data_IF_445536266788
#
_entry.id   IF_445536266788
#
_cell.length_a   1.000
_cell.length_b   1.000
_cell.length_c   1.000
_cell.angle_alpha   90.00
_cell.angle_beta   90.00
_cell.angle_gamma   90.00
#
_symmetry.space_group_name_H-M   'P 1'
#
loop_
_entity.id
_entity.type
_entity.pdbx_description
1 polymer ?
#
# COMPACT_ATOMS: atom_id res chain seq x y z
N UNK A 1 -18.21 -3.02 30.69
CA UNK A 1 -17.54 -3.29 29.42
C UNK A 1 -16.08 -2.37 29.58
N UNK A 2 -14.65 -2.77 29.75
CA UNK A 2 -13.45 -2.22 29.80
C UNK A 2 -13.03 -0.87 29.15
N UNK A 3 -13.86 0.09 29.76
CA UNK A 3 -13.25 1.43 28.40
C UNK A 3 -12.43 2.22 28.70
N UNK A 4 -11.13 1.24 29.34
CA UNK A 4 -9.83 1.53 29.45
C UNK A 4 -8.81 1.81 28.61
N UNK A 5 -9.19 1.06 27.18
CA UNK A 5 -8.33 0.74 25.77
C UNK A 5 -9.18 1.33 24.63
N UNK A 6 -9.78 2.32 24.75
CA UNK A 6 -10.21 2.81 23.38
C UNK A 6 -9.37 4.25 23.43
N UNK A 7 -8.98 4.47 21.85
CA UNK A 7 -8.55 5.62 21.87
C UNK A 7 -9.45 6.68 22.24
N UNK A 8 -8.88 7.87 22.34
CA UNK A 8 -9.37 9.15 22.22
C UNK A 8 -9.50 10.18 21.12
N UNK A 9 -10.26 11.16 20.90
CA UNK A 9 -9.92 12.37 19.73
C UNK A 9 -9.26 13.51 20.51
N UNK A 10 -8.90 14.50 19.54
CA UNK A 10 -8.25 16.10 20.17
C UNK A 10 -8.87 16.47 21.14
N UNK A 11 -10.38 16.60 21.60
CA UNK A 11 -11.45 16.84 22.59
C UNK A 11 -11.39 15.61 24.04
N UNK A 12 -10.55 14.46 23.88
CA UNK A 12 -10.09 14.17 24.69
C UNK A 12 -11.41 12.67 24.87
N UNK A 13 -12.70 13.15 24.18
CA UNK A 13 -13.40 12.16 24.07
C UNK A 13 -13.27 10.90 23.13
N UNK A 14 -13.78 9.28 23.74
CA UNK A 14 -13.73 7.98 23.20
C UNK A 14 -14.02 8.35 21.75
N UNK A 15 -13.30 7.91 21.25
CA UNK A 15 -13.47 7.42 19.70
C UNK A 15 -14.87 6.63 19.40
N UNK A 16 -15.54 6.22 18.52
CA UNK A 16 -17.32 5.32 18.87
C UNK A 16 -16.52 4.42 17.98
N UNK A 17 -16.71 3.27 18.47
CA UNK A 17 -16.36 2.43 17.86
C UNK A 17 -16.49 1.54 16.79
N UNK A 18 -17.32 2.03 16.22
CA UNK A 18 -17.80 1.55 14.93
C UNK A 18 -17.84 2.12 14.02
N UNK A 19 -17.17 3.38 14.32
CA UNK A 19 -16.24 4.23 13.44
C UNK A 19 -15.19 3.90 13.21
N UNK A 20 -14.44 2.78 13.83
CA UNK A 20 -13.16 2.73 14.00
C UNK A 20 -13.02 1.53 12.89
N UNK A 21 -12.12 2.09 11.65
CA UNK A 21 -12.15 1.09 10.25
C UNK A 21 -11.04 0.34 10.72
N UNK A 22 -9.75 1.26 10.76
CA UNK A 22 -8.52 0.52 11.66
C UNK A 22 -7.97 1.22 12.46
N UNK A 23 -7.09 -0.01 13.76
CA UNK A 23 -5.91 0.74 14.91
C UNK A 23 -4.86 -0.07 14.11
N UNK A 24 -3.95 0.87 14.05
CA UNK A 24 -2.45 0.28 13.66
C UNK A 24 -1.57 0.52 15.24
N UNK A 25 -0.03 0.39 14.65
CA UNK A 25 0.86 0.52 15.94
C UNK A 25 0.67 2.12 16.60
N UNK A 26 0.69 3.16 16.03
CA UNK A 26 0.75 4.35 16.12
C UNK A 26 -0.46 5.33 15.08
N UNK A 27 -1.62 4.86 14.57
CA UNK A 27 -1.96 6.09 14.14
C UNK A 27 -4.00 4.68 14.35
N UNK A 28 -4.75 5.81 14.00
CA UNK A 28 -5.97 5.01 14.10
C UNK A 28 -6.70 5.64 12.67
N UNK A 29 -7.47 4.70 12.37
CA UNK A 29 -8.18 5.30 10.94
C UNK A 29 -10.07 5.13 11.31
N UNK A 30 -10.58 6.49 11.25
CA UNK A 30 -11.90 6.58 11.67
C UNK A 30 -12.95 6.85 10.42
N UNK A 31 -13.89 6.62 10.65
CA UNK A 31 -15.07 6.80 9.01
C UNK A 31 -16.22 8.08 9.47
N UNK A 32 -15.77 9.10 9.04
CA UNK A 32 -16.95 10.10 9.13
C UNK A 32 -17.42 10.61 7.75
N UNK A 33 -19.10 10.15 7.63
CA UNK A 33 -19.75 10.37 6.56
C UNK A 33 -19.25 9.67 5.18
N UNK A 34 -18.18 10.16 4.36
CA UNK A 34 -17.10 10.25 3.00
C UNK A 34 -15.99 10.16 3.21
N UNK A 35 -15.52 10.10 4.43
CA UNK A 35 -14.30 10.61 4.78
C UNK A 35 -13.68 9.43 5.74
N UNK A 36 -12.31 9.09 5.79
CA UNK A 36 -11.78 8.75 6.33
C UNK A 36 -10.32 9.62 7.04
N UNK A 37 -10.01 9.02 8.16
CA UNK A 37 -9.27 10.51 9.01
C UNK A 37 -8.74 9.56 9.32
N UNK A 38 -7.23 9.68 9.27
CA UNK A 38 -6.02 8.77 9.67
C UNK A 38 -5.46 10.14 10.80
N UNK A 39 -5.40 9.33 12.03
CA UNK A 39 -4.70 10.17 12.89
C UNK A 39 -4.16 9.76 14.31
N UNK A 40 -3.07 10.00 14.92
CA UNK A 40 -2.44 9.57 15.94
C UNK A 40 -3.63 9.05 16.80
N UNK A 41 -3.01 7.68 17.47
CA UNK A 41 -3.46 6.93 18.39
C UNK A 41 -2.99 7.41 19.94
N UNK A 42 -4.00 8.12 20.69
CA UNK A 42 -4.49 8.74 22.26
C UNK A 42 -4.86 7.94 22.61
N UNK A 43 -4.34 7.59 24.03
CA UNK A 43 -5.35 6.53 25.32
C UNK A 43 -5.12 7.60 26.39
N UNK A 44 -6.09 7.67 27.13
CA UNK A 44 -6.01 8.84 28.60
C UNK A 44 -4.54 8.60 29.09
N UNK A 45 -4.64 7.94 29.32
CA UNK A 45 -3.32 7.66 30.54
C UNK A 45 -2.09 7.42 29.03
N UNK A 46 -1.68 7.57 28.20
CA UNK A 46 -0.57 8.08 27.40
C UNK A 46 0.21 9.37 27.73
N UNK A 47 1.63 9.03 27.90
CA UNK A 47 2.46 9.99 28.05
C UNK A 47 2.70 11.16 27.00
N UNK A 48 2.82 12.41 27.48
CA UNK A 48 2.69 13.35 26.40
C UNK A 48 3.97 13.25 25.05
N UNK A 49 5.26 12.15 25.55
CA UNK A 49 6.24 11.52 24.89
C UNK A 49 5.15 10.65 23.95
N UNK A 50 4.73 9.79 24.15
CA UNK A 50 4.00 8.64 23.33
C UNK A 50 2.85 9.57 22.39
N UNK A 51 2.39 10.21 23.39
CA UNK A 51 1.43 11.00 21.74
C UNK A 51 1.99 11.44 20.81
N UNK A 52 3.28 12.30 21.23
CA UNK A 52 3.97 12.86 19.91
C UNK A 52 5.27 11.80 19.06
N UNK A 53 5.22 11.24 19.66
CA UNK A 53 6.31 9.80 18.63
C UNK A 53 4.62 9.64 18.11
N UNK A 54 3.46 8.93 18.00
CA UNK A 54 2.54 9.02 17.44
C UNK A 54 2.29 9.78 16.57
N UNK A 55 1.89 11.28 16.81
CA UNK A 55 1.89 12.40 16.12
C UNK A 55 3.18 12.56 14.90
N UNK A 56 4.22 12.47 15.31
CA UNK A 56 5.53 12.72 14.48
C UNK A 56 5.25 12.00 13.43
N UNK A 57 5.38 10.13 13.54
CA UNK A 57 4.45 9.73 12.39
C UNK A 57 3.79 10.10 11.26
N UNK A 58 2.45 10.51 11.38
CA UNK A 58 1.43 11.25 11.49
C UNK A 58 2.21 12.12 10.23
N UNK A 59 2.60 13.22 10.54
CA UNK A 59 3.63 14.46 10.27
C UNK A 59 4.36 13.81 9.04
N UNK A 60 4.98 12.76 9.40
CA UNK A 60 6.22 12.26 7.95
C UNK A 60 5.37 11.63 6.85
N UNK A 61 4.49 10.83 7.37
CA UNK A 61 3.43 10.62 6.38
C UNK A 61 2.53 11.28 5.19
N UNK A 62 2.30 12.77 6.11
CA UNK A 62 1.70 13.52 5.95
C UNK A 62 2.62 14.39 4.46
N UNK A 63 3.90 14.29 4.89
CA UNK A 63 5.29 14.95 3.75
C UNK A 63 5.43 13.68 2.15
N UNK A 64 5.05 12.81 2.40
CA UNK A 64 5.03 11.74 1.11
C UNK A 64 3.36 12.26 0.67
N UNK A 65 2.32 12.97 0.95
CA UNK A 65 1.68 13.11 0.79
C UNK A 65 1.55 14.60 -0.11
N UNK A 66 2.34 15.85 0.54
CA UNK A 66 2.63 16.57 0.06
C UNK A 66 3.57 16.76 -1.27
N UNK A 67 4.40 15.61 -1.43
CA UNK A 67 5.33 15.15 -2.51
C UNK A 67 4.49 14.88 -3.76
N UNK A 68 2.87 13.83 -3.12
CA UNK A 68 2.60 13.17 -4.74
C UNK A 68 1.34 14.09 -5.01
N UNK A 69 0.54 14.64 -4.08
CA UNK A 69 -0.60 15.74 -4.29
C UNK A 69 -0.21 16.67 -3.51
N UNK A 70 0.21 17.83 -4.22
CA UNK A 70 0.64 18.95 -3.72
C UNK A 70 -0.50 20.29 -3.23
N UNK A 71 -1.15 19.93 -4.26
CA UNK A 71 -2.52 20.87 -4.42
C UNK A 71 -3.27 20.61 -3.79
N UNK A 72 -3.65 19.08 -3.30
CA UNK A 72 -5.20 18.64 -3.41
C UNK A 72 -6.03 18.39 -4.38
N UNK A 73 -6.24 19.04 -5.55
CA UNK A 73 -7.25 19.44 -6.32
C UNK A 73 -7.45 18.29 -7.65
N UNK A 74 -6.56 17.33 -8.02
CA UNK A 74 -6.35 16.69 -8.32
C UNK A 74 -5.72 15.43 -7.89
N UNK A 75 -6.65 13.84 -7.32
CA UNK A 75 -6.24 12.87 -7.35
C UNK A 75 -5.22 12.24 -7.87
N UNK A 76 -4.28 11.31 -7.41
CA UNK A 76 -3.11 10.75 -8.05
C UNK A 76 -3.52 8.92 -8.96
N UNK A 77 -3.70 8.87 -9.90
CA UNK A 77 -4.05 7.89 -10.46
C UNK A 77 -3.85 6.27 -9.69
N UNK A 78 -4.35 5.34 -9.48
CA UNK A 78 -4.11 4.41 -8.24
C UNK A 78 -3.77 4.40 -6.96
N UNK A 79 -3.85 5.86 -6.54
CA UNK A 79 -3.80 5.92 -4.93
C UNK A 79 -4.57 6.67 -4.30
N UNK A 80 -5.13 6.25 -2.86
CA UNK A 80 -6.36 7.08 -2.50
C UNK A 80 -6.26 8.61 -2.58
N UNK A 81 -7.26 8.98 -2.85
CA UNK A 81 -7.65 10.54 -2.71
C UNK A 81 -7.30 10.78 -1.24
N UNK A 82 -6.24 11.84 -0.98
CA UNK A 82 -6.20 12.60 0.06
C UNK A 82 -6.67 13.55 -0.27
N UNK A 83 -7.91 13.92 0.58
CA UNK A 83 -8.86 15.53 1.03
C UNK A 83 -8.36 16.78 1.62
N UNK A 84 -7.34 16.36 2.56
CA UNK A 84 -6.81 17.33 3.07
C UNK A 84 -5.84 16.73 4.33
N UNK A 85 -4.53 17.94 4.93
CA UNK A 85 -3.95 17.46 5.50
C UNK A 85 -3.85 18.59 7.08
N UNK A 86 -5.55 18.73 7.60
CA UNK A 86 -5.72 19.52 8.88
C UNK A 86 -5.24 18.87 10.25
N UNK A 87 -4.03 20.04 10.75
CA UNK A 87 -2.97 19.57 11.96
C UNK A 87 -2.49 17.93 11.57
N UNK A 88 -2.65 17.20 12.71
CA UNK A 88 -2.02 16.14 12.53
C UNK A 88 -2.74 14.96 12.29
N UNK A 89 -3.66 15.34 10.62
CA UNK A 89 -4.97 14.13 10.60
C UNK A 89 -4.44 13.85 8.99
N UNK A 90 -4.59 12.91 8.51
CA UNK A 90 -4.82 12.85 6.98
C UNK A 90 -6.19 12.53 6.54
N UNK A 91 -6.62 13.52 5.64
CA UNK A 91 -8.31 13.18 5.51
C UNK A 91 -7.95 12.24 4.39
N UNK A 92 -8.75 11.22 4.01
CA UNK A 92 -9.28 10.67 2.99
C UNK A 92 -10.13 10.17 2.29
N UNK A 93 -10.84 10.20 1.36
CA UNK A 93 -12.14 9.60 0.32
C UNK A 93 -12.36 8.50 0.98
N UNK A 94 -13.05 8.25 1.87
CA UNK A 94 -13.63 6.85 1.86
C UNK A 94 -13.94 5.75 1.04
N UNK A 95 -13.06 4.18 1.07
CA UNK A 95 -13.32 3.74 0.29
C UNK A 95 -14.12 2.48 0.44
N UNK A 96 -15.22 2.12 0.50
CA UNK A 96 -16.20 1.40 0.84
C UNK A 96 -16.32 -0.30 0.62
N UNK A 97 -15.77 -0.72 -0.21
CA UNK A 97 -15.18 -1.82 -0.42
C UNK A 97 -14.11 -2.71 0.50
N UNK A 98 -13.68 -2.06 1.08
CA UNK A 98 -12.64 -2.11 2.32
C UNK A 98 -11.06 -2.65 1.51
N UNK A 99 -10.48 -3.05 2.33
CA UNK A 99 -9.05 -3.79 1.34
C UNK A 99 -9.02 -4.98 1.06
N UNK A 100 -8.80 -5.23 -0.09
CA UNK A 100 -8.14 -6.45 -0.93
C UNK A 100 -8.18 -7.81 0.04
N UNK A 101 -7.26 -7.28 0.71
CA UNK A 101 -7.20 -8.57 1.36
C UNK A 101 -8.44 -9.59 2.39
N UNK A 102 -9.23 -7.87 2.77
CA UNK A 102 -10.71 -8.76 3.51
C UNK A 102 -11.61 -9.17 2.12
N UNK A 103 -11.44 -8.61 1.13
CA UNK A 103 -12.36 -9.03 -0.06
C UNK A 103 -11.95 -10.31 -0.55
N UNK A 104 -10.81 -10.83 -0.37
CA UNK A 104 -10.15 -12.09 -1.26
C UNK A 104 -10.81 -13.08 -0.08
N UNK A 105 -10.70 -12.81 1.27
CA UNK A 105 -10.74 -13.72 2.47
C UNK A 105 -12.29 -14.37 2.19
N UNK A 106 -13.26 -13.64 1.84
CA UNK A 106 -14.75 -13.51 1.97
C UNK A 106 -15.42 -13.91 0.66
N UNK A 107 -14.74 -13.74 -0.89
CA UNK A 107 -15.15 -13.71 -1.64
C UNK A 107 -14.45 -15.09 -2.78
N UNK A 108 -15.50 -15.53 -3.88
CA UNK A 108 -14.73 -16.35 -4.83
C UNK A 108 -13.75 -15.51 -5.23
N UNK A 109 -12.76 -16.50 -6.26
CA UNK A 109 -11.42 -16.00 -6.87
C UNK A 109 -12.73 -14.82 -8.26
N UNK A 110 -11.39 -13.70 -8.27
CA UNK A 110 -12.05 -12.92 -9.25
C UNK A 110 -12.07 -13.33 -10.93
N UNK A 111 -12.73 -12.86 -11.81
CA UNK A 111 -12.82 -13.39 -12.79
C UNK A 111 -11.12 -12.50 -13.58
N UNK A 112 -10.54 -13.24 -14.82
CA UNK A 112 -9.25 -12.47 -15.10
C UNK A 112 -9.63 -11.47 -15.66
N UNK A 113 -10.78 -10.94 -16.17
CA UNK A 113 -10.86 -9.55 -16.37
C UNK A 113 -10.87 -8.63 -15.17
N UNK A 114 -11.29 -8.76 -14.17
CA UNK A 114 -11.39 -7.92 -12.98
C UNK A 114 -9.52 -7.80 -12.50
N UNK A 115 -9.33 -9.26 -12.45
CA UNK A 115 -7.78 -9.54 -12.31
C UNK A 115 -6.80 -8.54 -12.86
N UNK A 116 -7.00 -8.63 -14.23
CA UNK A 116 -6.25 -7.91 -15.11
C UNK A 116 -6.37 -6.58 -14.84
N UNK A 117 -7.69 -5.52 -14.56
CA UNK A 117 -8.11 -4.24 -14.36
C UNK A 117 -7.08 -4.31 -13.23
N UNK A 118 -7.72 -4.74 -12.25
CA UNK A 118 -6.57 -4.54 -10.68
C UNK A 118 -5.33 -4.53 -10.81
N UNK A 119 -4.72 -5.38 -11.87
CA UNK A 119 -3.08 -5.89 -12.07
C UNK A 119 -3.01 -4.12 -12.52
N UNK A 120 -3.46 -4.01 -13.61
CA UNK A 120 -2.98 -2.12 -14.23
C UNK A 120 -3.37 -1.22 -13.38
N UNK A 121 -4.72 -1.09 -12.31
CA UNK A 121 -4.41 -0.30 -11.79
C UNK A 121 -3.64 -0.04 -10.77
N UNK A 122 -3.25 -1.11 -9.64
CA UNK A 122 -2.00 -1.30 -9.01
C UNK A 122 -0.72 -0.79 -9.77
N UNK A 123 -0.49 -1.26 -10.88
CA UNK A 123 0.90 -0.83 -11.53
C UNK A 123 0.74 0.32 -11.73
N UNK A 124 -0.51 1.23 -12.54
CA UNK A 124 -0.50 2.59 -12.08
C UNK A 124 0.11 3.29 -11.20
N UNK A 125 -0.36 2.72 -10.11
CA UNK A 125 -0.73 3.46 -8.40
C UNK A 125 1.30 3.80 -7.92
N UNK A 126 2.12 2.58 -8.37
CA UNK A 126 3.49 2.34 -7.92
C UNK A 126 3.95 2.88 -8.69
N UNK A 127 3.64 3.15 -10.29
CA UNK A 127 4.57 3.62 -11.35
C UNK A 127 4.07 5.55 -10.58
N UNK A 128 2.92 5.43 -10.53
CA UNK A 128 2.97 7.02 -10.40
C UNK A 128 3.80 7.56 -9.32
N UNK A 129 3.66 6.35 -7.89
CA UNK A 129 4.68 7.09 -6.95
C UNK A 129 6.41 7.01 -7.21
N UNK A 130 6.73 6.08 -8.03
CA UNK A 130 8.53 6.36 -8.64
C UNK A 130 8.14 7.39 -9.38
N UNK A 131 7.70 7.68 -10.25
CA UNK A 131 7.96 8.86 -10.50
C UNK A 131 8.46 10.28 -10.12
N UNK A 132 7.07 10.17 -8.56
CA UNK A 132 7.18 10.93 -7.34
C UNK A 132 8.53 11.07 -6.74
N UNK A 133 9.59 10.10 -7.21
CA UNK A 133 10.68 9.49 -6.41
C UNK A 133 10.04 9.26 -4.80
N UNK A 134 9.00 8.41 -4.67
CA UNK A 134 8.73 8.03 -3.57
C UNK A 134 8.53 6.14 -3.63
N UNK A 135 9.03 5.57 -2.58
CA UNK A 135 9.45 4.31 -2.32
C UNK A 135 8.30 3.80 -1.34
N UNK A 136 7.22 2.97 -1.74
CA UNK A 136 6.00 2.50 -0.87
C UNK A 136 6.37 1.85 0.36
N UNK A 137 7.41 0.89 0.08
CA UNK A 137 7.94 -0.26 1.14
C UNK A 137 6.83 -1.04 1.64
N UNK A 138 5.47 -0.36 1.63
CA UNK A 138 4.49 -1.63 2.26
C UNK A 138 3.50 -1.92 0.95
N UNK A 139 3.76 -2.62 0.13
CA UNK A 139 2.88 -2.77 -1.07
C UNK A 139 2.31 -4.21 -1.01
N UNK A 140 1.19 -4.77 -0.17
CA UNK A 140 0.62 -5.12 0.39
C UNK A 140 -0.89 -5.02 0.14
N UNK A 141 -2.02 -6.70 0.49
CA UNK A 141 -2.80 -6.54 -0.28
C UNK A 141 -4.10 -6.29 0.92
N UNK A 142 -3.35 -6.08 2.16
CA UNK A 142 -4.13 -4.89 3.01
C UNK A 142 -3.92 -3.33 2.84
N UNK A 143 -2.91 -3.13 2.75
CA UNK A 143 -2.44 -1.61 1.91
C UNK A 143 -3.21 -1.28 0.32
N UNK A 144 -4.28 -1.87 0.16
CA UNK A 144 -4.99 -1.91 -1.37
C UNK A 144 -6.38 -2.09 -0.88
N UNK A 145 -7.01 -0.53 -1.59
CA UNK A 145 -8.62 -0.58 -1.12
C UNK A 145 -9.07 -0.14 -2.36
N UNK A 146 -10.56 -1.19 -1.81
CA UNK A 146 -11.57 -1.14 -3.03
C UNK A 146 -12.67 0.24 -3.07
N UNK A 147 -13.11 0.92 -3.94
CA UNK A 147 -14.47 1.90 -4.36
C UNK A 147 -15.40 0.40 -4.45
N UNK A 148 -16.73 1.11 -3.97
CA UNK A 148 -18.17 1.05 -4.76
C UNK A 148 -18.23 0.37 -5.96
N UNK A 149 -17.11 0.73 -7.13
CA UNK A 149 -17.56 0.20 -8.00
C UNK A 149 -16.11 -0.83 -8.74
N UNK A 150 -15.78 -1.54 -7.42
CA UNK A 150 -14.56 -2.52 -7.59
C UNK A 150 -13.13 -2.53 -7.92
N UNK A 151 -13.16 -0.42 -7.82
CA UNK A 151 -11.67 -0.54 -8.78
C UNK A 151 -10.73 -0.16 -7.15
N UNK A 152 -9.18 -0.90 -7.44
CA UNK A 152 -8.60 -1.02 -6.89
C UNK A 152 -7.28 0.17 -6.05
N UNK A 153 -7.28 0.75 -5.22
CA UNK A 153 -6.36 2.07 -5.25
C UNK A 153 -5.40 1.35 -3.84
N UNK A 154 -3.85 2.09 -3.85
CA UNK A 154 -3.27 1.98 -3.31
C UNK A 154 -3.26 2.83 -2.06
N UNK A 155 -3.06 2.25 -0.66
CA UNK A 155 -3.13 3.44 0.31
C UNK A 155 -2.46 3.44 1.28
N UNK A 156 -1.79 3.28 2.54
CA UNK A 156 -1.02 3.98 3.83
C UNK A 156 0.09 3.96 3.03
N UNK A 157 0.53 5.23 3.64
CA UNK A 157 2.30 5.43 3.30
C UNK A 157 3.13 5.97 4.55
N UNK A 158 2.40 5.24 5.52
CA UNK A 158 3.36 5.79 6.69
C UNK A 158 4.68 4.79 6.89
N UNK A 159 4.68 3.59 5.94
CA UNK A 159 5.88 3.51 5.70
C UNK A 159 7.27 3.80 4.58
N UNK A 160 6.66 4.57 3.88
CA UNK A 160 6.81 5.39 2.43
C UNK A 160 8.00 5.93 2.93
N UNK A 161 8.91 6.11 1.59
CA UNK A 161 10.12 6.89 2.00
C UNK A 161 10.00 8.09 0.82
N UNK A 162 10.38 9.48 1.26
CA UNK A 162 10.58 10.30 0.60
C UNK A 162 12.24 10.54 -0.46
N UNK A 163 12.53 10.30 -1.82
CA UNK A 163 13.62 10.42 -2.30
C UNK A 163 14.03 11.54 -2.59
N UNK A 164 15.18 12.38 -3.19
CA UNK A 164 16.19 13.52 -3.53
C UNK A 164 15.30 13.09 -4.98
N UNK A 165 14.68 14.79 -5.69
CA UNK A 165 14.20 14.55 -6.85
C UNK A 165 15.22 14.34 -8.51
N UNK A 166 16.86 14.62 -7.83
CA UNK A 166 17.35 14.03 -9.29
C UNK A 166 18.06 12.42 -8.65
N UNK A 167 17.17 11.79 -8.17
CA UNK A 167 17.62 10.25 -7.91
C UNK A 167 17.36 9.53 -8.66
N UNK A 168 18.60 8.63 -9.02
CA UNK A 168 18.11 7.81 -10.37
C UNK A 168 17.67 6.62 -9.48
N UNK A 169 16.11 6.33 -9.29
CA UNK A 169 15.54 5.07 -8.64
C UNK A 169 15.43 3.98 -8.82
N UNK A 170 16.10 3.69 -10.12
CA UNK A 170 16.42 2.03 -10.10
C UNK A 170 17.70 1.91 -9.77
N UNK A 171 18.68 2.53 -8.61
CA UNK A 171 19.97 2.52 -8.55
C UNK A 171 19.76 2.59 -7.35
N UNK A 172 19.24 3.39 -6.68
CA UNK A 172 18.85 3.70 -4.90
C UNK A 172 17.94 2.92 -4.05
N UNK A 173 18.60 2.72 -2.51
CA UNK A 173 17.85 2.18 -1.37
C UNK A 173 17.50 3.13 -0.88
N UNK A 174 16.72 3.04 0.42
CA UNK A 174 16.15 3.82 1.20
C UNK A 174 17.15 3.32 2.42
N UNK A 175 17.16 4.40 3.96
CA UNK A 175 17.38 3.56 4.92
C UNK A 175 17.15 2.43 5.13
N UNK A 176 16.04 1.62 5.16
CA UNK A 176 15.51 0.57 5.74
C UNK A 176 16.26 -0.46 3.72
N UNK A 177 16.95 -0.22 3.00
CA UNK A 177 17.05 -1.34 2.27
C UNK A 177 16.01 -1.41 1.10
N UNK A 178 14.64 -0.63 0.87
CA UNK A 178 13.83 -1.11 0.59
C UNK A 178 14.21 0.07 -0.73
N UNK A 179 13.73 -0.32 -2.39
CA UNK A 179 13.91 0.23 -3.50
C UNK A 179 12.57 0.00 -4.42
N UNK A 180 13.03 0.62 -5.49
CA UNK A 180 11.39 0.56 -6.73
C UNK A 180 11.77 -1.01 -6.78
N UNK A 181 12.61 -1.93 -6.58
CA UNK A 181 12.54 -3.38 -6.71
C UNK A 181 11.97 -4.11 -5.53
N UNK A 182 12.02 -3.46 -4.40
CA UNK A 182 11.73 -4.62 -3.62
C UNK A 182 9.84 -4.08 -3.54
N UNK A 183 9.70 -2.84 -4.11
CA UNK A 183 7.70 -2.41 -3.65
C UNK A 183 7.48 -3.42 -5.32
N UNK A 184 7.62 -3.40 -6.19
CA UNK A 184 8.19 -4.53 -7.51
C UNK A 184 7.54 -5.97 -7.11
N UNK A 185 8.34 -6.27 -5.97
CA UNK A 185 8.48 -7.97 -5.46
C UNK A 185 7.23 -7.71 -4.81
N UNK A 186 7.05 -6.84 -3.89
CA UNK A 186 5.49 -7.16 -2.98
C UNK A 186 4.16 -6.85 -3.82
N UNK A 187 4.30 -6.03 -4.90
CA UNK A 187 3.43 -6.09 -6.21
C UNK A 187 2.94 -7.44 -6.54
N UNK A 188 4.09 -8.02 -6.84
CA UNK A 188 4.16 -9.61 -7.13
C UNK A 188 3.35 -10.28 -5.87
N UNK A 189 3.95 -10.18 -4.81
CA UNK A 189 2.76 -10.96 -3.76
C UNK A 189 1.88 -10.74 -3.98
N UNK A 190 1.26 -9.55 -4.13
CA UNK A 190 -0.42 -9.06 -4.27
C UNK A 190 -1.22 -9.89 -5.92
N UNK A 191 -0.27 -9.83 -6.88
CA UNK A 191 -0.39 -10.46 -8.08
C UNK A 191 -0.89 -11.93 -7.92
N UNK A 192 -0.35 -12.52 -6.98
CA UNK A 192 -0.26 -13.72 -6.34
C UNK A 192 -1.34 -14.12 -6.04
N UNK A 193 -1.61 -13.22 -4.85
CA UNK A 193 -2.76 -13.11 -4.27
C UNK A 193 -4.33 -13.15 -5.10
N UNK A 194 -4.10 -12.49 -5.56
CA UNK A 194 -5.22 -12.06 -6.15
C UNK A 194 -5.44 -13.23 -7.54
N UNK A 195 -4.91 -13.90 -7.82
CA UNK A 195 -4.75 -14.54 -9.15
C UNK A 195 -5.27 -15.96 -8.47
N UNK A 196 -4.76 -16.11 -6.71
CA UNK A 196 -5.06 -17.63 -6.65
C UNK A 196 -6.13 -17.87 -5.54
N UNK A 197 -6.27 -16.39 -4.71
CA UNK A 197 -6.66 -16.64 -3.67
C UNK A 197 -6.17 -16.32 -2.63
N UNK A 198 -4.86 -17.05 -2.31
CA UNK A 198 -4.12 -17.95 -1.52
C UNK A 198 -2.77 -16.49 -0.75
N UNK A 199 -3.11 -16.02 0.40
CA UNK A 199 -2.04 -14.94 1.07
C UNK A 199 -0.95 -15.52 1.29
N UNK A 200 0.12 -14.66 0.90
CA UNK A 200 1.82 -15.52 0.76
C UNK A 200 2.34 -15.77 1.98
N UNK A 201 1.82 -14.83 3.08
CA UNK A 201 2.96 -14.61 4.89
C UNK A 201 3.98 -14.55 4.41
N UNK A 202 4.71 -13.86 3.66
CA UNK A 202 5.50 -13.12 2.62
C UNK A 202 6.33 -11.55 3.65
N UNK A 203 7.57 -11.85 4.25
CA UNK A 203 7.71 -10.75 4.74
C UNK A 203 9.20 -10.14 4.56
N UNK A 204 9.38 -9.16 3.50
CA UNK A 204 10.77 -8.87 3.47
C UNK A 204 11.67 -8.52 4.51
N UNK A 205 10.98 -8.49 5.61
CA UNK A 205 11.76 -7.47 6.98
C UNK A 205 11.97 -8.74 7.48
N UNK A 206 11.57 -10.12 7.34
CA UNK A 206 11.82 -11.28 8.08
C UNK A 206 13.27 -12.14 8.13
N UNK A 207 13.81 -11.91 9.32
CA UNK A 207 15.14 -12.87 9.35
C UNK A 207 15.34 -14.59 8.79
N UNK A 208 16.34 -14.78 8.54
CA UNK A 208 16.35 -16.40 8.41
C UNK A 208 16.46 -17.27 10.11
N UNK A 209 16.19 -16.42 10.87
CA UNK A 209 15.68 -17.31 12.29
C UNK A 209 14.28 -17.14 12.89
N UNK A 210 13.57 -15.85 11.89
CA UNK A 210 12.16 -15.50 11.94
C UNK A 210 11.85 -14.67 12.92
N UNK A 211 13.33 -13.89 13.30
CA UNK A 211 12.86 -12.33 13.89
C UNK A 211 12.66 -11.24 12.84
N UNK A 212 12.12 -9.81 13.34
CA UNK A 212 11.83 -9.21 12.47
C UNK A 212 13.05 -8.04 12.16
N UNK A 213 13.36 -8.29 10.93
CA UNK A 213 14.74 -6.92 10.86
C UNK A 213 14.16 -5.73 10.52
N UNK A 214 14.87 -4.60 10.49
CA UNK A 214 14.50 -3.23 10.09
C UNK A 214 14.64 -3.13 8.75
N UNK A 215 16.12 -3.75 7.93
CA UNK A 215 16.10 -3.90 7.02
C UNK A 215 15.59 -5.21 5.90
N UNK A 216 15.20 -4.63 4.72
CA UNK A 216 14.49 -5.30 3.83
C UNK A 216 15.36 -6.16 2.57
N UNK A 217 14.80 -7.47 2.84
CA UNK A 217 16.03 -8.47 1.50
C UNK A 217 14.61 -8.63 0.91
N UNK A 218 15.70 -8.31 -0.73
CA UNK A 218 14.80 -9.00 -1.90
C UNK A 218 14.74 -10.97 -1.85
N UNK A 219 13.70 -11.58 -2.16
CA UNK A 219 13.60 -12.57 -1.04
C UNK A 219 14.02 -13.59 -2.38
N UNK A 220 14.73 -14.78 -1.99
CA UNK A 220 15.44 -15.89 -3.05
C UNK A 220 14.00 -16.74 -3.19
N UNK A 221 14.31 -17.16 -4.41
CA UNK A 221 12.93 -17.64 -5.01
C UNK A 221 12.62 -19.31 -4.56
N UNK A 222 13.42 -19.71 -3.66
CA UNK A 222 13.09 -20.89 -2.59
C UNK A 222 11.90 -20.24 -1.58
N UNK A 223 11.64 -19.01 -0.91
CA UNK A 223 10.77 -18.45 -0.59
C UNK A 223 9.73 -18.16 -1.26
N UNK A 224 9.11 -18.34 -2.26
CA UNK A 224 8.33 -17.59 -2.88
C UNK A 224 7.65 -18.87 -3.36
N UNK A 225 5.90 -18.71 -3.47
CA UNK A 225 5.50 -19.51 -3.87
C UNK A 225 5.90 -20.62 -5.62
N UNK A 226 5.45 -21.08 -5.72
CA UNK A 226 5.38 -22.08 -7.15
C UNK A 226 4.17 -21.63 -7.88
N UNK A 227 4.58 -21.00 -9.12
CA UNK A 227 3.81 -20.45 -9.74
C UNK A 227 2.84 -21.92 -10.88
N UNK A 228 1.89 -22.04 -11.05
CA UNK A 228 1.17 -23.00 -12.10
C UNK A 228 1.45 -22.64 -13.03
N UNK A 229 1.48 -23.99 -14.33
CA UNK A 229 2.02 -23.82 -15.87
C UNK A 229 1.22 -23.05 -16.23
N UNK A 230 0.02 -22.94 -15.88
CA UNK A 230 -1.90 -22.54 -16.57
C UNK A 230 -2.30 -21.47 -16.37
N UNK A 231 -1.06 -20.62 -15.34
CA UNK A 231 -1.58 -19.42 -14.68
C UNK A 231 -1.02 -18.46 -15.93
N UNK A 232 -2.33 -17.21 -15.98
CA UNK A 232 -2.10 -16.27 -16.68
C UNK A 232 -1.86 -15.55 -16.71
N UNK A 233 -0.99 -15.37 -15.99
CA UNK A 233 -0.36 -13.81 -15.13
C UNK A 233 1.17 -14.59 -14.81
N UNK A 234 1.76 -15.84 -14.98
CA UNK A 234 2.85 -16.72 -14.63
C UNK A 234 3.82 -15.39 -14.74
N UNK A 235 4.05 -15.31 -15.98
CA UNK A 235 5.39 -14.55 -16.51
C UNK A 235 5.42 -13.01 -15.45
N UNK A 236 4.37 -11.98 -15.68
CA UNK A 236 4.42 -11.35 -14.81
C UNK A 236 4.85 -11.04 -13.50
N UNK A 237 4.04 -12.16 -13.11
CA UNK A 237 4.68 -12.28 -11.47
C UNK A 237 5.84 -13.30 -11.27
N UNK A 238 6.38 -13.56 -12.12
CA UNK A 238 7.74 -14.15 -12.05
C UNK A 238 8.96 -13.18 -12.73
N UNK A 239 8.46 -12.19 -13.32
CA UNK A 239 9.74 -11.18 -13.37
C UNK A 239 9.43 -10.30 -12.18
N UNK A 240 8.31 -9.69 -11.66
CA UNK A 240 8.25 -8.90 -10.22
C UNK A 240 9.19 -9.75 -9.25
N UNK A 241 8.91 -10.79 -9.22
CA UNK A 241 10.11 -11.76 -8.32
C UNK A 241 11.74 -12.00 -8.76
N UNK A 242 12.13 -11.17 -9.57
CA UNK A 242 13.52 -11.00 -10.26
C UNK A 242 13.78 -9.59 -9.89
N UNK A 243 15.55 -9.62 -8.72
CA UNK A 243 15.32 -7.97 -8.90
C UNK A 243 15.95 -7.47 -9.69
N UNK A 244 15.59 -6.20 -10.12
CA UNK A 244 16.26 -5.56 -11.49
C UNK A 244 15.12 -5.84 -12.69
N UNK A 245 14.08 -7.21 -12.66
CA UNK A 245 13.37 -7.43 -13.69
C UNK A 245 12.75 -7.18 -14.83
N UNK A 246 12.49 -5.64 -14.46
CA UNK A 246 11.61 -5.09 -15.55
C UNK A 246 12.85 -3.72 -15.96
N UNK A 247 14.13 -4.08 -15.52
CA UNK A 247 14.79 -3.10 -16.15
C UNK A 247 14.88 -1.83 -16.01
N UNK A 248 15.28 -0.62 -16.28
CA UNK A 248 14.94 0.85 -16.15
C UNK A 248 13.56 1.14 -16.50
N UNK A 249 12.61 0.22 -17.15
CA UNK A 249 11.18 0.43 -17.02
C UNK A 249 10.48 0.27 -16.14
N UNK A 250 11.04 -0.54 -15.13
CA UNK A 250 10.33 -0.59 -13.61
C UNK A 250 9.05 -1.16 -13.75
N UNK A 251 7.97 -0.21 -12.97
CA UNK A 251 6.22 -0.66 -12.96
C UNK A 251 5.92 -0.26 -14.68
N UNK A 252 6.59 0.69 -15.25
CA UNK A 252 5.88 1.02 -16.75
C UNK A 252 6.29 -0.46 -17.53
N UNK A 253 6.93 -1.71 -17.17
CA UNK A 253 7.76 -2.60 -17.98
C UNK A 253 6.29 -3.68 -17.75
N UNK A 254 5.35 -3.37 -16.66
CA UNK A 254 4.77 -4.48 -15.91
C UNK A 254 3.01 -3.84 -17.16
N UNK A 255 3.13 -2.78 -17.34
CA UNK A 255 1.90 -1.97 -17.99
C UNK A 255 2.26 -2.41 -19.62
N UNK A 256 3.50 -2.79 -19.90
CA UNK A 256 3.46 -2.98 -21.20
C UNK A 256 3.40 -4.53 -21.28
N UNK A 257 4.15 -5.26 -20.75
CA UNK A 257 3.27 -6.88 -20.43
C UNK A 257 1.63 -6.29 -20.27
N UNK A 258 1.14 -6.22 -19.94
CA UNK A 258 -0.48 -6.36 -19.64
C UNK A 258 -0.67 -5.43 -20.85
N UNK A 259 -0.56 -4.82 -21.65
CA UNK A 259 -1.41 -4.35 -22.54
C UNK A 259 -0.97 -4.78 -23.95
N UNK A 260 -0.15 -5.79 -23.70
CA UNK A 260 0.44 -6.93 -25.20
C UNK A 260 -0.84 -8.20 -24.77
N UNK A 261 -1.42 -8.57 -23.78
CA UNK A 261 -1.89 -9.08 -23.48
C UNK A 261 -3.35 -8.92 -23.86
N UNK A 262 -3.76 -7.53 -24.18
CA UNK A 262 -5.45 -7.31 -24.03
C UNK A 262 -5.29 -7.72 -25.38
N UNK A 263 -4.86 -7.87 -26.78
CA UNK A 263 -4.65 -8.01 -28.26
C UNK A 263 -4.84 -6.58 -28.58
N UNK A 264 -4.86 -6.17 -30.09
CA UNK A 264 -4.73 -4.60 -30.94
C UNK A 264 -6.42 -4.59 -30.19
N UNK A 265 -6.16 -3.44 -29.32
CA UNK A 265 -7.41 -2.24 -29.22
C UNK A 265 -7.96 -2.01 -30.81
N UNK A 266 -9.16 -2.83 -30.98
CA UNK A 266 -9.75 -2.03 -31.93
C UNK A 266 -10.24 -0.39 -32.18
N UNK A 267 -9.34 0.12 -32.84
CA UNK A 267 -9.86 1.33 -33.07
C UNK A 267 -11.13 1.92 -33.40
#
# INVERSE_FOLDING_TARGET
MNTLHYPIDDEGHYIIPHTILQIGDAAVVVHRDDVAIKMAIVYKNDTLEKVEENRSKIRREQEVWRRIQPNFEAPVEGIVHCLDLSGDTIEMKYMSGGTLSKWLKNRAQPSIKLQRRWFRQLTIGLHNLHQRRVIHSDVLSRNILLDGSSNVVICDLGASSVMPIDTIMAHTVDEYNCSIWTDICQLGLVFYEIVTGRETGISLYRNNDGTDDFIARFPSRDMLPALGKQMWARDIIETCWQEGGYGAAGAAGILAKLDKMQGPRHR
#
